data_IF_423198297008
#
_entry.id   IF_423198297008
#
_cell.length_a   1.000
_cell.length_b   1.000
_cell.length_c   1.000
_cell.angle_alpha   90.00
_cell.angle_beta   90.00
_cell.angle_gamma   90.00
#
_symmetry.space_group_name_H-M   'P 1'
#
loop_
_entity.id
_entity.type
_entity.pdbx_description
1 polymer ?
#
# COMPACT_ATOMS: atom_id res chain seq x y z
N UNK A 1 -19.63 21.58 1.45
CA UNK A 1 -19.00 22.29 2.72
C UNK A 1 -19.32 20.77 3.62
N UNK A 2 -18.04 20.24 3.67
CA UNK A 2 -17.59 18.50 4.58
C UNK A 2 -16.88 19.18 5.52
N UNK A 3 -17.67 19.75 6.72
CA UNK A 3 -16.74 18.85 7.77
C UNK A 3 -15.89 17.82 7.61
N UNK A 4 -14.35 18.40 7.62
CA UNK A 4 -13.47 16.80 8.24
C UNK A 4 -13.25 16.69 9.84
N UNK A 5 -14.55 16.65 10.42
CA UNK A 5 -14.39 16.09 11.91
C UNK A 5 -12.96 15.14 11.58
N UNK A 6 -11.99 14.99 11.75
CA UNK A 6 -10.89 14.44 12.75
C UNK A 6 -11.19 13.22 13.18
N UNK A 7 -11.40 12.09 12.50
CA UNK A 7 -12.57 10.86 12.79
C UNK A 7 -12.14 10.81 14.39
N UNK A 8 -13.46 10.82 15.19
CA UNK A 8 -12.67 10.00 16.31
C UNK A 8 -12.30 8.94 16.63
N UNK A 9 -11.03 8.49 17.18
CA UNK A 9 -10.21 6.81 17.45
C UNK A 9 -11.19 6.10 18.03
N UNK A 10 -11.68 4.76 17.18
CA UNK A 10 -12.78 4.29 17.62
C UNK A 10 -12.52 3.96 19.48
N UNK A 11 -13.84 3.65 20.08
CA UNK A 11 -14.09 3.35 21.53
C UNK A 11 -13.63 2.03 22.29
N UNK A 12 -12.80 1.14 21.12
CA UNK A 12 -13.07 -0.17 21.60
C UNK A 12 -11.74 -0.43 22.72
N UNK A 13 -12.30 -1.42 22.82
CA UNK A 13 -10.65 -1.90 23.97
C UNK A 13 -9.74 -1.98 23.63
N UNK A 14 -9.38 -1.97 22.03
CA UNK A 14 -8.00 -2.59 21.58
C UNK A 14 -7.82 -1.28 21.53
N UNK A 15 -8.39 -0.16 20.72
CA UNK A 15 -7.72 1.07 20.87
C UNK A 15 -7.28 1.83 22.18
N UNK A 16 -8.41 1.97 23.63
CA UNK A 16 -8.28 2.12 24.22
C UNK A 16 -6.56 1.77 24.99
N UNK A 17 -6.57 0.72 24.64
CA UNK A 17 -4.97 -0.25 24.81
C UNK A 17 -3.81 0.98 24.33
N UNK A 18 -3.97 0.42 22.70
CA UNK A 18 -2.94 1.63 21.76
C UNK A 18 -2.77 3.54 22.51
N UNK A 19 -3.95 3.82 23.25
CA UNK A 19 -3.95 4.89 24.00
C UNK A 19 -3.04 4.87 25.09
N UNK A 20 -3.26 3.77 25.89
CA UNK A 20 -2.72 3.88 26.84
C UNK A 20 -0.93 3.66 26.79
N UNK A 21 -1.03 2.57 25.88
CA UNK A 21 0.93 2.35 25.52
C UNK A 21 1.54 3.79 25.20
N UNK A 22 1.00 3.85 24.09
CA UNK A 22 1.31 6.04 23.65
C UNK A 22 1.49 6.58 24.63
N UNK A 23 0.74 6.77 25.97
CA UNK A 23 1.06 7.44 27.27
C UNK A 23 2.15 7.21 28.17
N UNK A 24 2.54 6.21 27.81
CA UNK A 24 3.46 5.39 28.67
C UNK A 24 4.89 5.35 28.12
N UNK A 25 5.65 5.17 28.79
CA UNK A 25 7.22 4.34 27.96
C UNK A 25 7.58 3.42 27.53
N UNK A 26 6.60 2.47 26.96
CA UNK A 26 5.95 1.52 26.16
C UNK A 26 7.27 1.72 25.08
N UNK A 27 7.92 0.37 24.83
CA UNK A 27 8.77 0.62 23.09
C UNK A 27 7.89 0.86 22.11
N UNK A 28 8.49 1.50 21.37
CA UNK A 28 7.08 1.65 19.90
C UNK A 28 6.65 0.75 19.14
N UNK A 29 7.70 -0.10 19.19
CA UNK A 29 7.27 -1.64 18.49
C UNK A 29 5.75 -1.95 18.98
N UNK A 30 5.98 -2.13 20.83
CA UNK A 30 4.84 -2.13 21.35
C UNK A 30 3.51 -1.69 20.94
N UNK A 31 3.81 -0.39 20.52
CA UNK A 31 2.76 0.32 20.23
C UNK A 31 1.91 0.12 19.48
N UNK A 32 2.76 -0.23 18.05
CA UNK A 32 2.83 -0.61 16.59
C UNK A 32 1.42 -2.00 16.39
N UNK A 33 2.34 -2.93 17.47
CA UNK A 33 2.00 -4.30 17.71
C UNK A 33 0.14 -4.22 17.89
N UNK A 34 0.24 -3.14 18.91
CA UNK A 34 -0.80 -3.23 19.27
C UNK A 34 -1.92 -2.62 18.33
N UNK A 35 -1.42 -1.17 17.52
CA UNK A 35 -2.40 -0.67 16.86
C UNK A 35 -2.42 -1.36 15.16
N UNK A 36 -1.69 -2.61 15.28
CA UNK A 36 -1.90 -3.69 14.71
C UNK A 36 -3.33 -4.20 14.64
N UNK A 37 -3.63 -5.21 15.77
CA UNK A 37 -4.10 -6.03 16.12
C UNK A 37 -5.34 -5.08 16.51
N UNK A 38 -5.49 -3.47 16.94
CA UNK A 38 -6.85 -2.71 16.52
C UNK A 38 -7.83 -2.62 15.51
N UNK A 39 -6.51 -2.75 14.20
CA UNK A 39 -6.77 -2.19 12.74
C UNK A 39 -7.01 -3.59 12.25
N UNK A 40 -7.20 -4.48 12.75
CA UNK A 40 -7.11 -6.50 12.24
C UNK A 40 -8.60 -6.56 11.56
N UNK A 41 -9.62 -5.82 12.19
CA UNK A 41 -10.66 -6.31 10.94
C UNK A 41 -11.26 -5.28 10.38
N UNK A 42 -10.39 -4.15 10.22
CA UNK A 42 -10.29 -2.95 9.02
C UNK A 42 -9.75 -3.40 7.89
N UNK A 43 -8.17 -3.84 8.27
CA UNK A 43 -7.22 -4.74 7.34
C UNK A 43 -7.93 -5.96 6.85
N UNK A 44 -8.53 -6.79 7.29
CA UNK A 44 -9.23 -8.13 6.93
C UNK A 44 -10.55 -7.73 6.51
N UNK A 45 -11.16 -6.45 6.03
CA UNK A 45 -12.42 -6.13 5.03
C UNK A 45 -11.68 -5.85 4.19
N UNK A 46 -9.96 -5.48 3.92
CA UNK A 46 -9.69 -4.83 2.50
C UNK A 46 -9.93 -5.12 1.45
N UNK A 47 -10.09 -6.71 1.04
CA UNK A 47 -10.48 -6.66 0.35
C UNK A 47 -11.81 -6.64 -0.43
N UNK A 48 -12.71 -6.24 0.37
CA UNK A 48 -13.98 -5.81 0.24
C UNK A 48 -14.28 -4.14 -0.60
N UNK A 49 -13.10 -3.51 -0.52
CA UNK A 49 -13.36 -2.40 -0.71
C UNK A 49 -12.14 -2.23 -2.10
N UNK A 50 -13.25 -1.98 -3.20
CA UNK A 50 -13.54 -2.07 -4.80
C UNK A 50 -12.21 -0.59 -5.08
N UNK A 51 -11.97 -0.37 -4.20
CA UNK A 51 -10.85 0.89 -5.01
C UNK A 51 -9.07 0.43 -4.76
N UNK A 52 -9.51 -0.42 -3.17
CA UNK A 52 -7.72 -1.21 -3.11
C UNK A 52 -7.94 -2.63 -4.11
N UNK A 53 -8.79 -3.18 -4.74
CA UNK A 53 -8.77 -4.55 -5.16
C UNK A 53 -8.25 -3.85 -6.48
N UNK A 54 -8.61 -2.64 -6.88
CA UNK A 54 -8.28 -1.82 -8.26
C UNK A 54 -6.96 -1.30 -8.26
N UNK A 55 -5.96 -1.01 -6.71
CA UNK A 55 -4.78 -0.95 -6.78
C UNK A 55 -4.04 -1.92 -6.87
N UNK A 56 -4.32 -2.95 -5.98
CA UNK A 56 -3.72 -4.54 -6.53
C UNK A 56 -3.73 -4.61 -7.98
N UNK A 57 -4.88 -4.81 -8.52
CA UNK A 57 -5.12 -5.06 -10.17
C UNK A 57 -4.13 -4.13 -10.93
N UNK A 58 -4.00 -2.88 -10.92
CA UNK A 58 -3.37 -1.60 -11.46
C UNK A 58 -1.91 -1.92 -11.24
N UNK A 59 -1.40 -2.41 -10.16
CA UNK A 59 -0.23 -2.85 -9.15
C UNK A 59 0.31 -4.05 -10.14
N UNK A 60 -0.22 -4.95 -10.49
CA UNK A 60 0.23 -6.39 -10.71
C UNK A 60 0.41 -6.15 -12.39
N UNK A 61 -0.79 -5.80 -13.06
CA UNK A 61 -0.98 -5.99 -14.37
C UNK A 61 -0.02 -4.57 -15.02
N UNK A 62 0.31 -3.20 -14.70
CA UNK A 62 1.21 -2.22 -15.08
C UNK A 62 2.38 -2.87 -16.16
N UNK A 63 3.21 -3.60 -14.61
CA UNK A 63 4.07 -4.60 -15.14
C UNK A 63 4.00 -5.13 -16.44
N UNK A 64 2.90 -6.28 -16.32
CA UNK A 64 2.59 -6.98 -17.23
C UNK A 64 2.50 -6.73 -18.50
N UNK A 65 1.52 -5.59 -18.60
CA UNK A 65 1.32 -4.26 -19.96
C UNK A 65 2.96 -4.42 -20.58
N UNK A 66 3.77 -3.93 -19.55
CA UNK A 66 4.86 -3.62 -20.43
C UNK A 66 5.88 -4.72 -21.15
N UNK A 67 5.06 -5.98 -21.00
CA UNK A 67 6.04 -7.27 -21.53
C UNK A 67 6.14 -7.07 -22.96
N UNK A 68 4.49 -6.05 -23.40
CA UNK A 68 4.24 -6.18 -25.15
C UNK A 68 4.89 -5.59 -25.81
N UNK A 69 4.98 -5.31 -26.94
CA UNK A 69 5.49 -4.40 -28.17
C UNK A 69 4.93 -3.08 -28.25
N UNK A 70 3.48 -3.35 -27.96
CA UNK A 70 2.97 -1.65 -27.73
C UNK A 70 2.43 -1.71 -26.37
N UNK A 71 3.26 -1.18 -25.52
CA UNK A 71 2.87 -0.34 -24.11
C UNK A 71 2.08 0.59 -23.75
N UNK A 72 1.73 1.43 -24.50
CA UNK A 72 0.57 2.06 -24.75
C UNK A 72 -1.10 1.47 -25.05
N UNK A 73 -0.53 0.68 -25.79
CA UNK A 73 -2.10 -0.04 -26.17
C UNK A 73 -2.25 -1.34 -24.99
N UNK A 74 -1.37 -2.00 -24.65
CA UNK A 74 -1.47 -3.00 -23.71
C UNK A 74 -2.38 -2.16 -22.53
N UNK A 75 -1.62 -1.42 -21.82
CA UNK A 75 -2.29 -0.54 -20.78
C UNK A 75 -4.00 0.30 -21.42
N UNK A 76 -4.17 0.53 -22.05
CA UNK A 76 -5.65 0.85 -22.49
C UNK A 76 -6.40 -0.03 -22.92
N UNK A 77 -6.09 -1.40 -23.33
CA UNK A 77 -6.53 -2.77 -23.06
C UNK A 77 -7.12 -3.38 -21.46
N UNK A 78 -6.42 -2.42 -20.47
CA UNK A 78 -6.65 -2.76 -19.33
C UNK A 78 -7.04 -1.58 -18.41
N UNK A 79 -7.64 -0.82 -19.57
CA UNK A 79 -9.16 0.43 -18.39
C UNK A 79 -7.90 1.43 -18.11
N UNK A 80 -7.09 1.78 -18.60
CA UNK A 80 -5.74 3.04 -18.39
C UNK A 80 -5.99 3.82 -19.69
N UNK A 81 -6.63 4.96 -19.54
CA UNK A 81 -6.64 6.25 -20.48
C UNK A 81 -5.54 6.75 -21.04
N UNK A 82 -4.12 6.62 -21.97
CA UNK A 82 -3.16 6.51 -21.96
C UNK A 82 -2.62 6.57 -23.45
N UNK A 83 -1.85 8.06 -23.65
CA UNK A 83 -1.20 8.11 -25.04
C UNK A 83 -0.80 6.56 -25.40
N UNK A 84 0.26 6.25 -26.71
CA UNK A 84 1.37 5.37 -27.46
C UNK A 84 2.45 5.32 -26.49
N UNK A 85 3.15 5.93 -25.99
CA UNK A 85 4.55 6.37 -25.67
C UNK A 85 4.23 7.09 -24.15
N UNK A 86 3.49 6.12 -23.18
CA UNK A 86 3.37 7.13 -22.19
C UNK A 86 5.21 7.37 -20.93
N UNK A 87 4.72 8.08 -20.39
CA UNK A 87 5.52 8.28 -19.34
C UNK A 87 5.26 7.59 -17.89
N UNK A 88 6.06 8.22 -16.67
CA UNK A 88 5.99 7.46 -15.44
C UNK A 88 5.19 8.37 -15.03
N UNK A 89 4.40 9.73 -15.09
CA UNK A 89 3.80 10.74 -14.94
C UNK A 89 2.44 10.53 -15.13
N UNK A 90 2.17 10.17 -16.58
CA UNK A 90 0.67 9.73 -17.29
C UNK A 90 0.59 8.69 -16.85
N UNK A 91 1.20 7.57 -16.74
CA UNK A 91 0.99 6.36 -15.93
C UNK A 91 0.65 6.45 -14.30
N UNK A 92 1.21 7.09 -13.97
CA UNK A 92 0.50 7.51 -12.62
C UNK A 92 -0.83 8.06 -12.52
N UNK A 93 -0.84 9.29 -13.27
CA UNK A 93 -2.13 10.15 -13.52
C UNK A 93 -3.25 8.86 -13.67
N UNK A 94 -2.97 8.23 -14.80
CA UNK A 94 -4.23 7.32 -15.25
C UNK A 94 -4.71 6.56 -14.34
N UNK A 95 -3.70 6.06 -13.33
CA UNK A 95 -4.20 4.85 -12.33
C UNK A 95 -4.79 5.81 -11.31
N UNK A 96 -4.67 6.94 -11.18
CA UNK A 96 -5.15 7.91 -9.67
C UNK A 96 -6.72 7.69 -10.54
N UNK A 97 -6.76 8.88 -11.54
CA UNK A 97 -8.26 8.39 -12.27
C UNK A 97 -8.51 7.44 -12.15
N UNK A 98 -8.81 6.25 -12.86
CA UNK A 98 -9.26 5.07 -12.88
C UNK A 98 -9.66 4.94 -11.04
N UNK A 99 -8.35 4.89 -10.30
CA UNK A 99 -9.31 4.78 -8.75
C UNK A 99 -10.03 5.82 -8.34
N UNK A 100 -10.14 7.14 -8.87
CA UNK A 100 -11.33 7.82 -8.85
C UNK A 100 -12.40 7.43 -9.30
N UNK A 101 -12.36 6.47 -10.47
CA UNK A 101 -13.69 6.18 -11.29
C UNK A 101 -14.02 5.00 -10.38
N UNK A 102 -13.58 4.16 -10.06
CA UNK A 102 -14.17 2.82 -9.37
C UNK A 102 -14.82 3.49 -7.91
N UNK A 103 -14.27 4.75 -7.77
CA UNK A 103 -14.65 5.19 -6.02
C UNK A 103 -16.24 5.56 -6.06
N UNK A 104 -16.26 6.24 -7.41
CA UNK A 104 -17.53 7.01 -7.40
C UNK A 104 -19.01 5.97 -8.23
N UNK A 105 -17.85 4.92 -9.02
CA UNK A 105 -18.90 3.84 -9.42
C UNK A 105 -19.33 3.16 -8.25
N UNK A 106 -18.60 2.46 -6.87
CA UNK A 106 -18.87 1.85 -5.97
C UNK A 106 -19.92 2.87 -5.06
N UNK A 107 -19.90 4.02 -4.82
CA UNK A 107 -20.98 4.84 -4.34
C UNK A 107 -20.57 5.07 -3.32
N UNK A 108 -19.32 5.04 -2.89
CA UNK A 108 -18.68 5.04 -1.11
C UNK A 108 -16.79 5.33 -1.80
N UNK A 109 -16.64 6.63 -1.09
CA UNK A 109 -15.70 6.95 -1.23
C UNK A 109 -14.74 5.85 0.29
N UNK A 110 -13.84 5.31 0.65
CA UNK A 110 -13.18 5.08 2.01
C UNK A 110 -11.72 5.52 2.04
N UNK A 111 -11.40 6.12 3.03
CA UNK A 111 -10.26 5.96 3.81
C UNK A 111 -8.66 5.45 3.33
N UNK A 112 -9.83 3.94 3.70
CA UNK A 112 -8.67 2.72 3.01
C UNK A 112 -8.41 2.57 1.67
N UNK A 113 -9.08 3.22 0.75
CA UNK A 113 -9.02 3.04 -0.59
C UNK A 113 -8.22 4.53 -1.10
N UNK A 114 -8.75 5.28 -0.48
CA UNK A 114 -7.58 6.70 -0.96
C UNK A 114 -6.32 6.75 -0.14
N UNK A 115 -5.87 5.84 0.77
CA UNK A 115 -4.61 5.36 1.16
C UNK A 115 -4.02 3.81 0.01
N UNK A 116 -5.02 3.28 -0.14
CA UNK A 116 -4.56 2.72 -1.18
C UNK A 116 -3.68 2.85 -2.25
N UNK A 117 -4.88 3.89 -2.95
CA UNK A 117 -4.31 4.37 -4.33
C UNK A 117 -3.19 5.18 -3.74
N UNK A 118 -3.03 6.27 -3.04
CA UNK A 118 -1.24 6.73 -2.65
C UNK A 118 -0.43 5.94 -2.53
N UNK A 119 -0.60 4.49 -1.71
CA UNK A 119 0.32 3.33 -1.44
C UNK A 119 1.10 2.97 -2.88
N UNK A 120 -0.37 2.59 -4.00
CA UNK A 120 -0.08 2.22 -5.42
C UNK A 120 0.75 3.38 -5.97
N UNK A 121 0.23 4.53 -5.98
CA UNK A 121 1.10 5.60 -6.69
C UNK A 121 2.74 5.88 -6.45
N UNK A 122 2.58 5.48 -5.14
CA UNK A 122 3.72 6.02 -4.35
C UNK A 122 4.79 4.60 -5.04
N UNK A 123 4.32 3.30 -4.73
CA UNK A 123 4.86 2.66 -5.32
C UNK A 123 5.68 2.48 -6.50
N UNK A 124 4.96 3.05 -7.75
CA UNK A 124 4.95 2.86 -8.81
C UNK A 124 6.20 4.06 -9.24
N UNK A 125 6.29 5.24 -8.75
CA UNK A 125 6.99 6.12 -8.42
C UNK A 125 8.39 5.84 -8.33
N UNK A 126 8.48 5.33 -6.85
CA UNK A 126 9.29 4.57 -5.92
C UNK A 126 10.06 3.17 -7.18
N UNK A 127 9.56 2.60 -7.56
CA UNK A 127 10.41 1.47 -7.79
C UNK A 127 10.44 1.61 -9.62
N UNK A 128 9.71 2.20 -9.88
CA UNK A 128 10.05 2.76 -11.47
C UNK A 128 10.86 3.83 -11.54
N UNK A 129 10.83 4.81 -11.27
CA UNK A 129 11.02 6.30 -11.31
C UNK A 129 12.69 6.24 -10.32
N UNK A 130 13.03 5.32 -9.66
CA UNK A 130 14.55 5.47 -9.28
C UNK A 130 15.12 4.88 -9.92
N UNK A 131 15.18 3.84 -10.73
CA UNK A 131 15.96 3.24 -11.66
C UNK A 131 15.93 3.71 -13.15
N UNK A 132 15.18 4.78 -13.22
CA UNK A 132 14.95 5.86 -14.56
C UNK A 132 16.54 6.11 -14.06
N UNK A 133 17.60 6.98 -15.91
CA UNK A 133 18.86 7.69 -15.72
C UNK A 133 18.74 9.10 -15.12
N UNK A 134 17.64 9.77 -14.58
CA UNK A 134 17.38 10.85 -14.36
C UNK A 134 15.93 11.57 -14.95
N UNK A 135 15.18 12.53 -14.13
CA UNK A 135 13.75 13.25 -14.31
C UNK A 135 13.68 14.11 -16.03
N UNK A 136 15.10 14.24 -16.37
CA UNK A 136 15.31 15.24 -17.90
C UNK A 136 15.67 13.66 -18.74
N UNK A 137 16.49 13.08 -18.70
CA UNK A 137 17.10 11.96 -19.25
C UNK A 137 15.86 10.37 -19.79
N UNK A 138 15.30 10.09 -19.06
CA UNK A 138 14.30 9.39 -19.54
C UNK A 138 13.24 9.13 -20.45
N UNK A 139 13.38 7.81 -21.00
CA UNK A 139 12.42 7.88 -22.39
C UNK A 139 11.88 6.81 -22.24
N UNK A 140 10.01 7.41 -22.81
CA UNK A 140 8.98 6.07 -22.59
C UNK A 140 9.49 4.63 -22.83
N UNK A 141 10.61 4.78 -23.70
CA UNK A 141 11.18 2.96 -24.06
C UNK A 141 12.19 2.68 -22.19
N UNK A 142 12.99 3.87 -21.65
CA UNK A 142 13.32 3.51 -20.22
C UNK A 142 11.54 2.96 -19.08
N UNK A 143 10.66 3.89 -19.41
CA UNK A 143 9.70 3.88 -18.30
C UNK A 143 9.33 2.30 -19.01
N UNK A 144 9.14 1.58 -19.96
CA UNK A 144 8.70 0.74 -20.33
C UNK A 144 9.91 -0.77 -19.75
N UNK A 145 11.03 -0.44 -20.32
CA UNK A 145 11.84 -1.65 -19.67
C UNK A 145 12.09 -1.70 -18.06
N UNK A 146 11.53 -0.22 -17.29
CA UNK A 146 11.84 -0.73 -15.98
C UNK A 146 10.81 -1.43 -15.12
N UNK A 147 9.27 -0.66 -15.91
CA UNK A 147 8.19 -1.43 -15.56
C UNK A 147 7.85 -3.06 -15.77
N UNK A 148 8.55 -3.14 -17.14
CA UNK A 148 8.50 -4.50 -17.87
C UNK A 148 9.95 -5.47 -16.76
N UNK A 149 11.09 -4.86 -15.82
CA UNK A 149 11.28 -5.53 -14.99
C UNK A 149 10.71 -6.07 -13.93
N UNK A 150 9.84 -5.28 -13.42
CA UNK A 150 8.79 -5.61 -12.44
C UNK A 150 7.92 -6.90 -12.64
N UNK A 151 8.16 -6.51 -14.22
CA UNK A 151 6.66 -8.42 -14.18
C UNK A 151 7.67 -9.98 -14.10
N UNK A 152 9.36 -9.73 -13.71
CA UNK A 152 9.85 -10.89 -13.21
C UNK A 152 9.55 -11.07 -11.99
N UNK A 153 9.94 -12.70 -11.03
CA UNK A 153 9.07 -12.99 -10.12
C UNK A 153 9.75 -12.20 -9.10
N UNK A 154 10.79 -11.56 -9.20
CA UNK A 154 12.20 -10.77 -8.09
C UNK A 154 11.31 -9.54 -7.94
N UNK A 155 10.61 -8.74 -9.42
CA UNK A 155 10.23 -7.83 -9.65
C UNK A 155 8.91 -7.71 -8.45
N UNK A 156 8.34 -8.68 -8.84
CA UNK A 156 6.93 -8.98 -8.35
C UNK A 156 7.04 -8.82 -7.12
N UNK A 157 8.05 -9.91 -6.34
CA UNK A 157 8.09 -9.72 -5.16
C UNK A 157 8.86 -8.42 -4.43
N UNK A 158 9.43 -7.43 -5.59
CA UNK A 158 10.32 -5.89 -4.61
C UNK A 158 8.62 -5.64 -4.32
N UNK A 159 7.95 -5.05 -6.04
CA UNK A 159 6.68 -4.54 -5.98
C UNK A 159 5.26 -4.54 -5.36
N UNK A 160 5.27 -5.98 -4.73
CA UNK A 160 4.24 -6.09 -3.54
C UNK A 160 4.57 -5.61 -2.54
N UNK A 161 5.74 -6.18 -1.62
CA UNK A 161 5.95 -6.01 -0.86
C UNK A 161 6.33 -4.33 -0.88
N UNK A 162 6.94 -3.70 -1.10
CA UNK A 162 7.05 -2.30 -1.52
C UNK A 162 5.18 -1.48 -1.28
N UNK A 163 4.19 -2.22 -1.95
CA UNK A 163 3.09 -1.41 -1.74
C UNK A 163 2.36 -1.91 -0.37
N UNK A 164 2.11 -3.25 0.20
CA UNK A 164 1.85 -3.38 0.96
C UNK A 164 2.79 -2.81 2.23
N UNK A 165 3.78 -2.66 2.27
CA UNK A 165 4.34 -2.03 3.59
C UNK A 165 3.98 -0.63 3.56
N UNK A 166 3.96 -0.09 2.24
CA UNK A 166 3.47 1.38 2.66
C UNK A 166 2.07 1.96 3.07
N UNK A 167 0.89 0.61 2.22
CA UNK A 167 -0.50 0.20 2.38
C UNK A 167 -0.47 0.65 3.93
N UNK A 168 0.33 -0.52 4.75
CA UNK A 168 0.14 -0.92 6.17
C UNK A 168 0.71 0.59 6.95
N UNK A 169 1.66 0.83 6.76
CA UNK A 169 2.33 1.92 7.70
C UNK A 169 1.56 2.64 7.53
N UNK A 170 0.61 3.77 6.20
CA UNK A 170 -0.16 4.61 6.36
C UNK A 170 -1.35 4.43 6.91
N UNK A 171 -1.53 3.20 6.86
CA UNK A 171 -3.22 3.03 7.87
C UNK A 171 -3.50 2.83 8.70
N UNK A 172 -1.86 2.46 9.49
CA UNK A 172 -1.45 2.40 11.05
C UNK A 172 -1.34 3.92 11.35
N UNK A 173 -0.46 4.75 10.80
CA UNK A 173 -0.27 5.91 10.94
C UNK A 173 -1.44 6.70 11.12
N UNK A 174 -2.53 6.58 9.96
CA UNK A 174 -3.71 7.04 9.97
C UNK A 174 -4.10 6.95 11.23
N UNK A 175 -4.29 6.05 11.90
CA UNK A 175 -5.02 5.61 12.93
C UNK A 175 -4.12 6.09 14.15
N UNK A 176 -2.88 6.04 14.50
CA UNK A 176 -2.30 6.72 15.21
C UNK A 176 -2.11 8.36 15.35
N UNK A 177 -2.34 8.89 14.12
CA UNK A 177 -2.66 10.36 14.55
C UNK A 177 -3.33 11.05 15.14
N UNK A 178 -4.66 10.48 15.26
CA UNK A 178 -5.71 10.84 15.83
C UNK A 178 -5.31 11.01 17.42
N UNK A 179 -4.28 10.41 18.03
CA UNK A 179 -3.53 10.22 19.19
C UNK A 179 -1.74 11.01 19.51
N UNK A 180 -1.48 10.92 18.65
CA UNK A 180 -0.24 11.49 18.47
C UNK A 180 -0.16 12.89 18.74
N UNK A 181 -1.24 13.32 18.58
CA UNK A 181 -1.06 15.12 18.80
C UNK A 181 -1.10 15.26 19.97
N UNK A 182 -1.32 14.91 20.96
CA UNK A 182 -2.05 14.66 22.28
C UNK A 182 -1.04 13.90 22.68
N UNK A 183 -0.09 13.32 22.25
CA UNK A 183 1.57 12.92 22.38
C UNK A 183 2.79 13.74 22.48
N UNK A 184 2.42 14.77 21.17
CA UNK A 184 3.30 15.73 21.17
C UNK A 184 3.54 17.08 21.74
N UNK A 185 4.87 17.39 22.22
CA UNK A 185 5.48 18.62 22.78
C UNK A 185 6.05 18.22 24.17
N UNK A 186 6.77 19.52 25.07
CA UNK A 186 7.56 19.59 25.60
C UNK A 186 6.61 18.37 26.68
N UNK A 187 7.68 17.23 27.35
CA UNK A 187 7.29 16.31 28.56
C UNK A 187 6.00 15.63 27.90
N UNK A 188 5.78 15.27 26.95
CA UNK A 188 5.24 14.03 26.35
C UNK A 188 6.52 13.09 25.49
N UNK A 189 5.80 11.72 25.27
CA UNK A 189 6.51 10.53 24.69
C UNK A 189 7.36 11.35 23.19
N UNK A 190 6.63 12.47 22.31
CA UNK A 190 7.00 13.21 21.22
C UNK A 190 6.98 14.37 21.47
N UNK A 191 8.57 14.52 22.40
CA UNK A 191 8.90 15.99 22.70
C UNK A 191 8.65 16.80 21.31
N UNK A 192 9.01 16.93 20.34
CA UNK A 192 9.79 17.76 18.98
C UNK A 192 9.35 17.16 17.77
N UNK A 193 9.34 17.51 16.68
CA UNK A 193 9.77 17.29 15.48
C UNK A 193 10.39 15.80 15.01
N UNK A 194 11.34 15.68 15.46
CA UNK A 194 12.65 14.89 15.39
C UNK A 194 11.82 13.65 15.85
N UNK A 195 11.51 13.40 17.21
CA UNK A 195 11.09 12.13 17.66
C UNK A 195 10.06 11.75 17.12
N UNK A 196 9.20 12.56 16.62
CA UNK A 196 8.16 12.49 15.90
C UNK A 196 8.40 11.70 14.25
N UNK A 197 9.80 11.86 13.95
CA UNK A 197 10.01 11.70 12.36
C UNK A 197 10.72 10.06 12.98
N UNK A 198 11.06 10.07 13.71
CA UNK A 198 12.18 9.11 13.80
C UNK A 198 10.88 7.82 14.31
N UNK A 199 9.79 8.13 15.36
CA UNK A 199 8.99 7.42 15.18
C UNK A 199 7.73 6.81 14.12
N UNK A 200 7.77 7.93 12.84
CA UNK A 200 7.26 7.30 11.70
C UNK A 200 7.83 6.88 10.84
N UNK A 201 9.50 6.67 11.12
CA UNK A 201 10.43 5.91 10.11
C UNK A 201 10.58 4.84 11.16
N UNK A 202 10.56 4.25 12.54
CA UNK A 202 10.37 3.25 12.88
C UNK A 202 8.65 2.26 12.78
N UNK A 203 7.85 3.02 12.62
CA UNK A 203 6.38 2.39 12.14
C UNK A 203 6.62 1.78 10.59
N UNK A 204 7.17 2.71 9.45
CA UNK A 204 7.54 2.45 8.04
C UNK A 204 8.60 0.93 8.35
N UNK A 205 9.63 1.04 8.87
CA UNK A 205 10.61 -0.43 9.19
C UNK A 205 9.53 -1.37 9.78
N UNK A 206 8.13 -1.35 10.77
CA UNK A 206 7.84 -2.08 11.69
C UNK A 206 7.01 -3.11 10.29
N UNK A 207 6.45 -2.49 9.65
CA UNK A 207 5.28 -2.84 8.57
C UNK A 207 6.46 -3.50 7.20
N UNK A 208 7.32 -2.88 7.08
CA UNK A 208 8.07 -3.16 6.21
C UNK A 208 8.68 -4.78 6.29
N UNK A 209 8.83 -5.00 7.56
CA UNK A 209 9.05 -6.36 8.19
C UNK A 209 7.85 -7.39 8.33
N UNK A 210 7.21 -6.82 8.72
CA UNK A 210 5.76 -7.58 8.41
C UNK A 210 5.31 -7.83 7.31
N UNK A 211 5.17 -6.72 6.09
CA UNK A 211 5.06 -7.30 4.96
C UNK A 211 5.95 -8.57 3.87
N UNK A 212 7.03 -8.95 4.82
CA UNK A 212 7.64 -9.69 4.14
C UNK A 212 7.53 -11.39 3.48
N UNK A 213 6.58 -11.83 4.31
CA UNK A 213 5.60 -13.05 4.02
C UNK A 213 5.44 -12.92 2.11
N UNK A 214 4.93 -11.95 1.90
CA UNK A 214 4.66 -11.31 0.42
C UNK A 214 5.57 -12.03 -0.29
N UNK A 215 6.64 -12.06 -0.22
CA UNK A 215 7.94 -11.90 -1.26
C UNK A 215 7.92 -13.61 -1.45
N UNK A 216 7.75 -14.38 -0.46
CA UNK A 216 7.54 -15.87 -0.72
C UNK A 216 6.17 -16.59 -1.42
N UNK A 217 5.14 -15.99 -1.22
CA UNK A 217 4.05 -16.58 -2.33
C UNK A 217 3.91 -15.83 -3.53
N UNK A 218 4.10 -13.70 -3.49
CA UNK A 218 3.50 -13.38 -4.47
C UNK A 218 4.32 -13.42 -5.92
N UNK A 219 5.61 -14.01 -5.80
CA UNK A 219 6.16 -14.40 -7.49
C UNK A 219 5.46 -15.72 -8.14
N UNK A 220 5.24 -16.83 -6.94
CA UNK A 220 4.61 -18.15 -7.67
C UNK A 220 2.93 -17.80 -7.91
N UNK A 221 2.56 -17.27 -7.07
CA UNK A 221 1.04 -16.50 -7.69
C UNK A 221 0.65 -15.74 -8.33
N UNK A 222 1.57 -14.83 -9.26
CA UNK A 222 1.88 -14.03 -9.97
C UNK A 222 1.80 -15.14 -11.59
N UNK A 223 3.14 -15.52 -11.69
CA UNK A 223 3.34 -16.52 -12.43
C UNK A 223 2.62 -17.65 -13.22
N UNK A 224 1.32 -18.00 -11.90
CA UNK A 224 0.82 -18.92 -12.23
C UNK A 224 -0.23 -18.34 -13.04
N UNK A 225 -1.02 -17.31 -12.42
CA UNK A 225 -1.88 -16.53 -12.92
C UNK A 225 -1.83 -16.10 -14.36
N UNK A 226 -0.60 -16.04 -14.93
CA UNK A 226 0.36 -15.04 -15.92
C UNK A 226 -0.52 -16.38 -17.03
N UNK A 227 0.05 -17.29 -16.32
CA UNK A 227 0.25 -18.85 -17.23
C UNK A 227 -1.30 -19.37 -17.53
N UNK A 228 -2.13 -18.94 -16.97
CA UNK A 228 -3.63 -19.78 -16.76
C UNK A 228 -4.52 -18.93 -17.45
N UNK A 229 -4.50 -17.30 -16.79
CA UNK A 229 -5.45 -16.62 -17.84
C UNK A 229 -4.95 -15.20 -18.21
N UNK A 230 -3.47 -15.45 -18.66
CA UNK A 230 -2.79 -14.42 -19.75
C UNK A 230 -3.10 -12.80 -18.93
N UNK A 231 -3.05 -12.77 -17.96
CA UNK A 231 -3.15 -11.68 -17.19
C UNK A 231 -4.09 -11.65 -15.94
N UNK A 232 -4.46 -10.28 -15.21
CA UNK A 232 -4.87 -10.26 -14.37
C UNK A 232 -5.97 -9.32 -13.96
N UNK A 233 -7.30 -10.01 -13.68
CA UNK A 233 -8.53 -9.34 -13.54
C UNK A 233 -8.88 -8.50 -12.04
N UNK A 234 -9.81 -8.30 -12.05
CA UNK A 234 -10.26 -7.70 -10.42
C UNK A 234 -10.77 -9.06 -9.63
N UNK A 235 -11.25 -9.80 -10.40
CA UNK A 235 -11.75 -11.27 -9.11
C UNK A 235 -10.20 -11.87 -8.92
N UNK A 236 -9.52 -12.37 -9.92
CA UNK A 236 -8.00 -12.26 -9.57
C UNK A 236 -6.99 -11.67 -8.43
N UNK A 237 -7.50 -10.39 -8.60
CA UNK A 237 -6.67 -9.27 -7.69
C UNK A 237 -7.33 -9.30 -6.27
N UNK A 238 -8.41 -9.53 -6.28
CA UNK A 238 -8.96 -9.80 -5.39
C UNK A 238 -8.72 -10.68 -4.44
N UNK A 239 -8.81 -11.30 -4.64
CA UNK A 239 -8.19 -13.02 -4.16
C UNK A 239 -6.84 -12.52 -3.71
N UNK A 240 -5.64 -12.38 -4.54
CA UNK A 240 -4.63 -11.94 -4.06
C UNK A 240 -4.62 -11.05 -2.88
N UNK A 241 -5.61 -10.11 -3.26
CA UNK A 241 -5.41 -9.25 -1.59
C UNK A 241 -5.73 -9.97 -0.61
N UNK A 242 -7.00 -10.72 -0.57
CA UNK A 242 -7.59 -11.20 0.61
C UNK A 242 -6.55 -12.35 1.49
N UNK A 243 -5.34 -13.12 0.37
CA UNK A 243 -4.53 -13.76 0.47
C UNK A 243 -3.34 -12.49 1.32
N UNK A 244 -2.94 -11.80 0.81
CA UNK A 244 -2.08 -11.00 1.30
C UNK A 244 -2.43 -10.39 2.38
N UNK A 245 -3.71 -9.76 2.80
CA UNK A 245 -3.99 -9.24 4.33
C UNK A 245 -3.96 -10.41 5.34
N UNK A 246 -4.45 -11.35 5.00
CA UNK A 246 -4.66 -12.37 5.80
C UNK A 246 -2.84 -12.86 6.43
N UNK A 247 -2.11 -13.05 5.33
CA UNK A 247 -1.05 -13.50 5.94
C UNK A 247 -0.10 -12.49 6.76
N UNK A 248 -0.17 -10.79 5.98
CA UNK A 248 0.22 -9.97 6.71
C UNK A 248 -0.91 -9.94 8.00
N UNK A 249 -1.51 -9.85 8.32
CA UNK A 249 -2.33 -10.32 10.05
C UNK A 249 -1.82 -10.81 10.91
N UNK A 250 -1.63 -12.39 9.84
CA UNK A 250 -1.42 -13.36 10.43
C UNK A 250 0.24 -13.29 11.23
N UNK A 251 1.01 -13.01 10.37
CA UNK A 251 2.52 -12.01 10.92
C UNK A 251 2.47 -11.05 11.81
N UNK A 252 1.59 -9.98 12.01
CA UNK A 252 1.54 -8.90 12.72
C UNK A 252 1.14 -9.35 14.27
N UNK A 253 0.22 -10.44 13.89
CA UNK A 253 -0.45 -11.66 15.23
C UNK A 253 1.05 -11.96 16.17
N UNK A 254 1.86 -12.46 14.96
CA UNK A 254 3.02 -13.46 15.64
C UNK A 254 3.87 -12.89 16.04
N UNK A 255 3.96 -11.37 15.45
CA UNK A 255 5.02 -10.33 16.53
C UNK A 255 4.65 -9.93 17.61
N UNK A 256 3.61 -9.84 17.59
CA UNK A 256 2.94 -9.57 19.13
C UNK A 256 3.60 -10.36 20.01
N UNK A 257 3.00 -11.85 19.62
CA UNK A 257 2.92 -13.20 20.80
C UNK A 257 4.77 -13.14 20.83
N UNK A 258 5.34 -13.02 20.22
CA UNK A 258 7.07 -12.85 20.55
C UNK A 258 7.33 -11.95 21.89
N UNK A 259 6.79 -10.95 21.67
CA UNK A 259 7.45 -9.30 22.19
C UNK A 259 6.48 -9.70 23.88
N UNK A 260 5.87 -10.67 24.23
CA UNK A 260 4.79 -11.08 25.41
C UNK A 260 5.64 -11.99 26.42
#
# INVERSE_FOLDING_TARGET
>A
MGHIHLGVLPRSKQWRQVVELLGSEAADEAVFAAAAIAAEKDLARAADDAVFVEAVRLLLMIPFAARGDDFGQALRDCDLPISSTPDLFEISAAAGARLDEIARMAGRRSDFGELAGRALIGTLNDQIGQSLPGLFEATDRDVQIEAQRLSRPSGVAVLTRAFFGRLLSDSLSYWLDRTLATQTGPGRRLPDAGARSAFDVALQQYAHEATRIIQEFAPGWYGKRLHEDGGVGSPQAAAFAAVAMKKITEELRRKRDADD
#
